data_IF_564256760595
#
_entry.id   IF_564256760595
#
_cell.length_a   1.000
_cell.length_b   1.000
_cell.length_c   1.000
_cell.angle_alpha   90.00
_cell.angle_beta   90.00
_cell.angle_gamma   90.00
#
_symmetry.space_group_name_H-M   'P 1'
#
loop_
_entity.id
_entity.type
_entity.pdbx_description
1 polymer ?
#
# COMPACT_ATOMS: atom_id res chain seq x y z
N UNK A 1 -9.91 -18.30 4.93
CA UNK A 1 -11.08 -17.72 5.33
C UNK A 1 -10.96 -16.59 4.76
N UNK A 2 -11.14 -16.00 3.46
CA UNK A 2 -10.91 -15.00 2.61
C UNK A 2 -12.36 -14.41 2.54
N UNK A 3 -13.51 -15.20 2.12
CA UNK A 3 -14.82 -14.80 1.83
C UNK A 3 -15.66 -13.90 2.57
N UNK A 4 -15.62 -13.49 4.22
CA UNK A 4 -16.18 -12.54 4.69
C UNK A 4 -15.30 -11.07 4.37
N UNK A 5 -13.65 -10.90 4.39
CA UNK A 5 -13.36 -9.90 3.83
C UNK A 5 -13.28 -9.33 2.62
N UNK A 6 -13.58 -10.15 1.39
CA UNK A 6 -13.93 -9.66 0.17
C UNK A 6 -15.93 -9.12 0.01
N UNK A 7 -16.45 -9.57 0.93
CA UNK A 7 -17.70 -9.05 0.71
C UNK A 7 -17.65 -8.08 2.01
N UNK A 8 -17.38 -7.89 2.77
CA UNK A 8 -16.80 -6.28 3.68
C UNK A 8 -16.16 -5.01 3.07
N UNK A 9 -15.58 -5.42 1.97
CA UNK A 9 -14.85 -4.63 0.65
C UNK A 9 -15.97 -3.93 -0.23
N UNK A 10 -16.45 -5.04 -0.52
CA UNK A 10 -18.05 -4.87 -1.73
C UNK A 10 -18.75 -3.95 -0.35
N UNK A 11 -19.15 -4.43 0.47
CA UNK A 11 -20.35 -2.98 1.29
C UNK A 11 -19.75 -2.00 1.51
N UNK A 12 -18.45 -1.63 1.66
CA UNK A 12 -17.55 -0.56 1.74
C UNK A 12 -17.81 0.65 0.46
N UNK A 13 -17.42 -0.02 -0.52
CA UNK A 13 -17.28 0.65 -1.78
C UNK A 13 -18.87 0.50 -2.43
N UNK A 14 -19.83 -0.02 -1.72
CA UNK A 14 -21.33 -0.27 -2.13
C UNK A 14 -21.59 1.84 -1.41
N UNK A 15 -20.75 1.69 -0.06
CA UNK A 15 -21.58 2.81 0.84
C UNK A 15 -20.75 4.05 0.02
N UNK A 16 -19.66 4.02 -1.22
CA UNK A 16 -19.23 4.83 -1.57
C UNK A 16 -17.64 5.79 -0.53
N UNK A 17 -17.54 4.34 0.14
CA UNK A 17 -16.56 4.67 1.05
C UNK A 17 -15.32 4.06 0.51
N UNK A 18 -13.88 4.61 1.33
CA UNK A 18 -12.64 3.74 0.84
C UNK A 18 -12.28 3.05 1.91
N UNK A 19 -12.15 1.88 1.99
CA UNK A 19 -11.14 0.70 2.22
C UNK A 19 -9.93 1.06 2.98
N UNK A 20 -9.29 1.03 3.89
CA UNK A 20 -8.01 0.93 4.91
C UNK A 20 -7.83 -0.50 5.08
N UNK A 21 -6.70 -0.53 4.59
CA UNK A 21 -5.98 -2.45 4.94
C UNK A 21 -4.74 -2.32 5.20
N UNK A 22 -4.40 -2.91 6.08
CA UNK A 22 -3.27 -3.78 6.53
C UNK A 22 -3.29 -4.80 5.73
N UNK A 23 -2.14 -5.11 5.04
CA UNK A 23 -2.10 -6.38 4.18
C UNK A 23 -0.86 -6.89 4.28
N UNK A 24 -1.06 -7.89 4.42
CA UNK A 24 0.46 -9.13 4.48
C UNK A 24 1.02 -9.01 2.78
N UNK A 25 2.52 -8.94 2.69
CA UNK A 25 2.39 -8.67 1.27
C UNK A 25 2.42 -9.92 0.46
N UNK A 26 2.31 -10.84 0.83
CA UNK A 26 2.06 -11.77 -0.02
C UNK A 26 0.39 -11.96 -0.55
N UNK A 27 -0.38 -11.19 0.00
CA UNK A 27 -1.91 -10.73 -0.50
C UNK A 27 -2.01 -9.88 -1.49
N UNK A 28 -0.74 -8.81 -1.99
CA UNK A 28 -1.12 -7.79 -2.98
C UNK A 28 -1.33 -8.74 -4.41
N UNK A 29 -1.00 -9.73 -4.63
CA UNK A 29 -1.40 -10.43 -5.45
C UNK A 29 -3.02 -11.23 -5.58
N UNK A 30 -3.79 -11.01 -4.34
CA UNK A 30 -4.85 -11.24 -4.39
C UNK A 30 -6.02 -9.92 -5.00
N UNK A 31 -5.17 -9.12 -4.16
CA UNK A 31 -6.18 -7.95 -4.19
C UNK A 31 -6.03 -6.66 -5.35
N UNK A 32 -4.72 -7.50 -6.18
CA UNK A 32 -4.52 -6.80 -7.01
C UNK A 32 -4.90 -6.81 -8.36
N UNK A 33 -6.27 -6.63 -8.70
CA UNK A 33 -6.91 -7.15 -9.72
C UNK A 33 -7.70 -5.89 -10.03
N UNK A 34 -8.28 -5.55 -11.22
CA UNK A 34 -9.27 -4.97 -11.84
C UNK A 34 -10.68 -4.40 -11.14
N UNK A 35 -11.03 -5.94 -10.10
CA UNK A 35 -12.55 -5.60 -9.03
C UNK A 35 -11.84 -4.73 -7.91
N UNK A 36 -10.88 -4.57 -6.99
CA UNK A 36 -10.40 -3.65 -6.02
C UNK A 36 -10.12 -2.34 -6.28
N UNK A 37 -8.59 -2.69 -7.95
CA UNK A 37 -7.99 -1.44 -7.93
C UNK A 37 -7.47 -0.97 -7.18
N UNK A 38 -6.48 -1.11 -6.41
CA UNK A 38 -6.05 -0.95 -4.97
C UNK A 38 -4.71 0.30 -4.90
N UNK A 39 -5.04 0.86 -4.24
CA UNK A 39 -3.53 2.23 -4.29
C UNK A 39 -2.79 1.62 -3.21
N UNK A 40 -1.63 1.20 -3.70
CA UNK A 40 -0.69 0.61 -2.19
C UNK A 40 0.33 1.62 -2.58
N UNK A 41 0.28 1.75 -0.81
CA UNK A 41 1.31 2.25 -0.18
C UNK A 41 2.58 1.44 0.61
N UNK A 42 3.20 1.47 0.50
CA UNK A 42 4.55 1.13 0.86
C UNK A 42 5.21 2.47 2.46
N UNK A 43 5.12 1.70 3.40
CA UNK A 43 5.68 2.80 4.04
C UNK A 43 7.17 2.14 5.19
N UNK A 44 7.82 3.00 4.21
CA UNK A 44 9.58 2.29 4.65
C UNK A 44 10.04 2.98 6.11
N UNK A 45 10.53 2.22 6.83
CA UNK A 45 11.39 2.45 7.86
C UNK A 45 12.02 4.33 7.61
N UNK A 46 12.59 4.97 8.82
CA UNK A 46 13.25 6.01 9.08
C UNK A 46 14.41 6.14 8.14
N UNK A 47 15.05 7.05 7.62
CA UNK A 47 16.45 7.28 7.12
C UNK A 47 17.38 7.48 8.13
N UNK A 48 17.24 8.20 9.34
CA UNK A 48 17.97 8.59 10.44
C UNK A 48 17.66 7.41 11.49
N UNK A 49 18.51 6.35 11.24
CA UNK A 49 18.34 5.34 12.72
C UNK A 49 19.68 4.78 13.37
N UNK A 50 19.96 5.28 14.78
CA UNK A 50 20.80 5.05 15.61
C UNK A 50 21.03 3.77 15.11
N UNK A 51 22.32 2.66 15.32
CA UNK A 51 23.21 1.84 15.52
C UNK A 51 22.12 0.85 16.51
N UNK A 52 20.71 0.61 16.42
CA UNK A 52 20.20 -0.39 17.04
C UNK A 52 19.93 -2.08 16.58
N UNK A 53 20.90 -3.02 17.12
CA UNK A 53 20.76 -3.97 15.64
C UNK A 53 19.23 -4.92 15.67
N UNK A 54 18.09 -4.58 16.15
CA UNK A 54 16.90 -4.69 16.04
C UNK A 54 16.27 -3.95 14.62
N UNK A 55 17.12 -3.17 13.95
CA UNK A 55 16.33 -2.37 13.08
C UNK A 55 17.15 -1.86 11.78
N UNK A 56 18.46 -3.16 12.11
CA UNK A 56 18.98 -3.75 11.17
C UNK A 56 18.29 -5.06 10.59
N UNK A 57 17.69 -5.62 11.38
CA UNK A 57 16.58 -6.41 10.72
C UNK A 57 15.76 -6.30 10.29
N UNK A 58 15.05 -5.22 10.92
CA UNK A 58 13.73 -4.85 10.23
C UNK A 58 13.95 -3.87 8.28
N UNK A 59 15.45 -3.66 9.00
CA UNK A 59 15.94 -3.08 7.24
C UNK A 59 16.04 -3.87 6.29
N UNK A 60 16.79 -5.04 6.80
CA UNK A 60 17.15 -6.44 5.68
C UNK A 60 15.32 -6.89 5.12
N UNK A 61 14.39 -6.59 6.25
CA UNK A 61 13.09 -7.61 6.10
C UNK A 61 12.04 -6.36 5.12
N UNK A 62 12.52 -5.44 5.67
CA UNK A 62 12.05 -4.34 4.47
C UNK A 62 12.64 -4.42 3.01
N UNK A 63 13.49 -4.40 3.08
CA UNK A 63 14.63 -4.39 1.60
C UNK A 63 13.93 -5.69 1.10
N UNK A 64 13.91 -6.88 1.34
CA UNK A 64 13.55 -7.76 0.97
C UNK A 64 11.94 -8.54 0.30
N UNK A 65 11.29 -7.00 1.18
CA UNK A 65 10.03 -7.51 0.75
C UNK A 65 9.76 -6.06 -0.34
N UNK A 66 10.56 -4.50 -0.24
CA UNK A 66 10.64 -3.68 -1.51
C UNK A 66 11.36 -4.59 -3.08
N UNK A 67 12.57 -5.66 -2.76
CA UNK A 67 12.89 -5.87 -3.27
C UNK A 67 11.76 -6.99 -4.30
N UNK A 68 10.91 -7.60 -3.50
CA UNK A 68 9.96 -8.78 -4.16
C UNK A 68 8.68 -8.21 -4.86
N UNK A 69 8.30 -6.86 -3.86
CA UNK A 69 7.02 -6.18 -4.46
C UNK A 69 6.88 -4.67 -5.04
N UNK A 70 8.04 -4.26 -4.92
CA UNK A 70 8.08 -2.83 -5.34
C UNK A 70 7.48 -2.67 -6.77
N UNK A 71 7.23 -3.67 -7.51
CA UNK A 71 6.05 -3.48 -9.00
C UNK A 71 4.83 -3.45 -8.91
N UNK A 72 4.40 -3.83 -7.49
CA UNK A 72 2.64 -3.33 -6.73
C UNK A 72 2.76 -1.88 -6.30
N UNK A 73 3.69 -1.09 -5.82
CA UNK A 73 3.63 0.18 -4.55
C UNK A 73 3.33 1.32 -5.87
N UNK A 74 2.22 1.56 -5.81
CA UNK A 74 2.12 3.23 -5.84
C UNK A 74 2.81 3.66 -5.73
N UNK A 75 2.96 4.07 -4.41
CA UNK A 75 3.66 5.06 -3.69
C UNK A 75 4.51 4.42 -2.23
N UNK A 76 5.99 4.92 -2.21
CA UNK A 76 6.68 4.71 -1.49
C UNK A 76 6.92 5.89 -0.25
N UNK A 77 6.41 5.97 1.00
CA UNK A 77 6.33 6.88 1.86
C UNK A 77 7.69 6.24 3.08
N UNK A 78 8.53 7.27 3.41
CA UNK A 78 9.58 7.07 4.33
C UNK A 78 8.88 7.79 6.33
N UNK A 79 9.25 6.99 6.90
CA UNK A 79 8.45 6.92 7.70
C UNK A 79 9.39 7.87 8.68
N UNK A 80 9.45 9.06 8.49
CA UNK A 80 9.96 10.20 9.23
C UNK A 80 9.42 11.22 10.19
N UNK A 81 7.77 11.03 10.49
CA UNK A 81 7.25 11.68 11.61
C UNK A 81 5.63 11.29 11.15
N UNK A 82 4.54 11.50 12.04
CA UNK A 82 3.64 11.08 11.80
C UNK A 82 2.76 11.75 11.07
N UNK A 83 2.81 13.41 11.28
CA UNK A 83 2.59 14.33 10.59
C UNK A 83 3.03 14.60 9.07
N UNK A 84 4.38 14.62 8.99
CA UNK A 84 4.72 14.83 7.69
C UNK A 84 4.74 13.53 6.54
N UNK A 85 4.22 12.34 7.73
CA UNK A 85 4.01 10.61 6.76
C UNK A 85 2.17 11.23 5.81
N UNK A 86 1.46 11.43 6.93
CA UNK A 86 0.07 11.80 6.65
C UNK A 86 0.03 12.61 5.51
N UNK A 87 0.71 13.70 5.69
CA UNK A 87 0.72 14.97 5.00
C UNK A 87 0.48 14.44 3.34
N UNK A 88 1.87 13.47 3.33
CA UNK A 88 2.19 13.47 1.97
C UNK A 88 1.18 12.09 1.85
N UNK A 89 0.85 11.12 2.61
CA UNK A 89 -0.09 10.08 2.45
C UNK A 89 -1.69 10.97 1.69
N UNK A 90 -2.10 11.77 2.64
CA UNK A 90 -3.37 12.65 1.92
C UNK A 90 -3.05 13.37 0.69
N UNK A 91 -2.32 13.96 0.40
CA UNK A 91 -1.97 14.53 -1.14
C UNK A 91 -1.80 13.64 -2.24
N UNK A 92 -1.14 12.50 -1.72
CA UNK A 92 -1.03 11.55 -2.39
C UNK A 92 -2.27 10.60 -3.03
N UNK A 93 -2.96 10.64 -2.00
CA UNK A 93 -4.64 10.01 -2.38
C UNK A 93 -5.49 10.93 -2.85
N UNK A 94 -5.54 12.28 -2.65
CA UNK A 94 -6.25 13.32 -3.37
C UNK A 94 -5.59 13.03 -4.82
N UNK A 95 -4.13 12.83 -5.16
CA UNK A 95 -3.54 12.85 -6.39
C UNK A 95 -4.52 11.78 -7.16
N UNK A 96 -4.07 10.59 -6.44
CA UNK A 96 -4.98 9.46 -6.73
C UNK A 96 -6.14 9.37 -7.39
N UNK A 97 -7.36 10.09 -6.35
CA UNK A 97 -8.80 9.95 -6.87
C UNK A 97 -8.69 11.57 -7.81
N UNK A 98 -8.36 12.02 -8.17
CA UNK A 98 -8.35 12.86 -9.22
C UNK A 98 -7.80 13.32 -10.36
N UNK A 99 -6.53 12.14 -10.39
CA UNK A 99 -5.67 11.74 -11.83
C UNK A 99 -6.03 10.80 -12.63
N UNK A 100 -5.77 10.42 -13.63
CA UNK A 100 -5.82 9.45 -14.35
C UNK A 100 -4.77 8.31 -14.02
N UNK A 101 -5.48 7.19 -13.14
CA UNK A 101 -4.03 6.05 -13.03
C UNK A 101 -3.92 5.27 -13.96
N UNK A 102 -2.50 4.91 -13.71
CA UNK A 102 -1.82 3.52 -14.91
C UNK A 102 -2.37 2.16 -14.45
N UNK A 103 -2.86 1.43 -14.98
CA UNK A 103 -3.86 0.34 -14.52
C UNK A 103 -2.92 -0.95 -15.20
N UNK A 104 -2.56 -2.17 -15.06
CA UNK A 104 -1.85 -2.90 -15.70
C UNK A 104 -3.09 -3.93 -17.55
N UNK A 105 -2.05 -3.80 -18.19
CA UNK A 105 -2.80 -3.65 -19.50
C UNK A 105 -3.33 -5.28 -19.34
N UNK A 106 -3.43 -5.99 -18.90
CA UNK A 106 -4.26 -7.94 -18.28
C UNK A 106 -5.14 -6.87 -17.32
N UNK A 107 -5.77 -5.83 -16.87
CA UNK A 107 -7.54 -5.00 -16.50
C UNK A 107 -8.30 -4.76 -17.85
N UNK A 108 -7.93 -4.90 -18.95
CA UNK A 108 -8.46 -4.16 -19.76
C UNK A 108 -9.03 -5.43 -20.69
N UNK A 109 -8.76 -6.31 -20.39
CA UNK A 109 -9.30 -7.35 -21.32
C UNK A 109 -9.76 -8.62 -20.52
#
# INVERSE_FOLDING_TARGET
>A
MFGTKFESLHKIHQQGKTAILDIEPQTLKIIHTPEFSPFIVFIAPPNKIDQMETLQQLQKDTEAIRSRYAHYFDLVLVNNGVDESLEQLEAAFEQACSSPQWVPVSWVY
#
